data_IF_000293996691
#
_entry.id   IF_000293996691
#
_cell.length_a   1.000
_cell.length_b   1.000
_cell.length_c   1.000
_cell.angle_alpha   90.00
_cell.angle_beta   90.00
_cell.angle_gamma   90.00
#
_symmetry.space_group_name_H-M   'P 1'
#
loop_
_entity.id
_entity.type
_entity.pdbx_description
1 polymer ?
#
# COMPACT_ATOMS: atom_id res chain seq x y z
N UNK A 1 16.25 61.65 59.98
CA UNK A 1 15.52 61.50 59.35
C UNK A 1 14.66 60.53 60.07
N UNK A 2 13.03 60.60 59.60
CA UNK A 2 12.09 60.40 60.05
C UNK A 2 11.89 58.62 60.12
N UNK A 3 10.91 58.25 61.39
CA UNK A 3 10.25 56.61 61.59
C UNK A 3 9.08 56.63 60.79
N UNK A 4 8.16 55.83 60.78
CA UNK A 4 7.95 54.44 61.20
C UNK A 4 6.96 53.23 60.28
N UNK A 5 6.95 52.56 60.97
CA UNK A 5 5.65 51.08 60.57
C UNK A 5 6.02 49.72 59.66
N UNK A 6 5.73 48.69 59.78
CA UNK A 6 5.73 47.98 61.02
C UNK A 6 5.93 46.51 60.80
N UNK A 7 5.87 45.41 61.98
CA UNK A 7 5.33 44.12 61.94
C UNK A 7 3.85 44.08 61.45
N UNK A 8 3.47 42.54 60.97
CA UNK A 8 2.53 41.61 61.13
C UNK A 8 2.73 40.28 60.84
N UNK A 9 2.39 39.73 61.76
CA UNK A 9 1.87 38.20 61.80
C UNK A 9 2.36 36.85 60.82
N UNK A 10 2.81 35.53 61.40
CA UNK A 10 2.63 34.26 61.33
C UNK A 10 0.81 34.43 61.78
N UNK A 11 0.21 33.33 61.05
CA UNK A 11 -0.72 32.38 61.74
C UNK A 11 -2.20 32.05 60.56
N UNK A 12 -3.08 31.13 60.45
CA UNK A 12 -3.65 30.19 60.26
C UNK A 12 -4.01 30.38 59.23
N UNK A 13 -4.21 28.95 58.18
CA UNK A 13 -5.39 29.05 57.80
C UNK A 13 -5.37 27.05 57.83
N UNK A 14 -5.83 26.35 58.80
CA UNK A 14 -6.27 24.92 58.57
C UNK A 14 -7.98 25.19 58.85
N UNK A 15 -8.52 24.35 58.55
CA UNK A 15 -9.93 23.99 58.55
C UNK A 15 -10.68 24.72 57.41
N UNK A 16 -10.90 23.88 55.98
CA UNK A 16 -11.79 23.14 56.20
C UNK A 16 -11.95 21.62 55.69
N UNK A 17 -12.22 20.51 56.40
CA UNK A 17 -12.83 19.20 56.29
C UNK A 17 -13.97 19.03 54.85
N UNK A 18 -14.29 18.12 54.32
CA UNK A 18 -15.00 16.97 53.94
C UNK A 18 -14.84 16.80 52.47
N UNK A 19 -14.51 15.51 52.13
CA UNK A 19 -14.82 14.81 51.06
C UNK A 19 -16.41 14.49 51.03
N UNK A 20 -16.81 14.30 49.45
CA UNK A 20 -16.77 13.85 48.25
C UNK A 20 -17.54 14.17 47.34
N UNK A 21 -17.06 14.33 45.84
CA UNK A 21 -17.96 13.75 45.02
C UNK A 21 -17.16 14.50 43.12
N UNK A 22 -17.00 13.38 42.78
CA UNK A 22 -17.49 13.41 41.04
C UNK A 22 -17.83 14.75 41.00
N UNK A 23 -17.03 15.13 39.74
CA UNK A 23 -17.86 15.89 38.25
C UNK A 23 -16.72 16.26 37.43
N UNK A 24 -15.70 15.47 36.90
CA UNK A 24 -15.29 15.37 36.02
C UNK A 24 -16.14 14.82 34.63
N UNK A 25 -16.61 16.27 34.32
CA UNK A 25 -17.40 16.47 33.33
C UNK A 25 -16.95 15.72 32.25
N UNK A 26 -17.44 14.37 32.22
CA UNK A 26 -17.48 13.46 30.77
C UNK A 26 -18.23 14.28 29.73
N UNK A 27 -16.93 15.22 29.30
CA UNK A 27 -17.99 15.54 27.97
C UNK A 27 -18.15 14.12 27.02
N UNK A 28 -19.72 14.16 26.72
CA UNK A 28 -19.90 12.63 26.02
C UNK A 28 -19.12 13.39 24.44
N UNK A 29 -17.95 12.75 24.45
CA UNK A 29 -18.00 12.62 23.10
C UNK A 29 -18.99 12.41 22.07
N UNK A 30 -19.25 13.81 21.11
CA UNK A 30 -20.19 13.06 20.76
C UNK A 30 -20.13 12.74 19.31
N UNK A 31 -20.44 11.67 19.09
CA UNK A 31 -20.31 10.66 18.49
C UNK A 31 -20.41 11.34 16.86
N UNK A 32 -19.02 11.35 16.44
CA UNK A 32 -18.87 12.07 14.74
C UNK A 32 -19.89 11.58 13.79
N UNK A 33 -21.16 12.80 13.69
CA UNK A 33 -22.04 12.51 12.69
C UNK A 33 -21.53 11.92 11.41
N UNK A 34 -21.78 10.29 11.26
CA UNK A 34 -20.82 10.00 10.36
C UNK A 34 -21.20 10.04 9.08
N UNK A 35 -20.18 10.91 8.60
CA UNK A 35 -20.31 11.37 7.18
C UNK A 35 -19.12 10.21 6.61
N UNK A 36 -20.02 9.22 5.82
CA UNK A 36 -19.22 8.24 5.56
C UNK A 36 -18.35 8.30 4.33
N UNK A 37 -18.04 9.40 4.57
CA UNK A 37 -17.17 10.18 3.41
C UNK A 37 -15.60 10.84 3.23
N UNK A 38 -15.07 10.95 2.78
CA UNK A 38 -13.76 11.95 3.33
C UNK A 38 -13.57 12.56 1.95
N UNK A 39 -13.13 13.85 1.62
CA UNK A 39 -12.78 14.76 0.40
C UNK A 39 -11.28 14.78 0.56
N UNK A 40 -10.95 13.92 -0.75
CA UNK A 40 -9.52 14.20 -0.84
C UNK A 40 -9.07 15.02 -2.20
N UNK A 41 -7.96 15.66 -1.77
CA UNK A 41 -6.82 16.64 -2.99
C UNK A 41 -6.15 15.82 -2.73
N UNK A 42 -5.54 16.14 -4.56
CA UNK A 42 -3.89 15.71 -4.55
C UNK A 42 -2.94 16.74 -3.97
N UNK A 43 -1.51 16.49 -3.16
CA UNK A 43 -0.97 17.28 -2.23
C UNK A 43 0.08 17.54 -2.89
N UNK A 44 0.82 16.14 -3.31
CA UNK A 44 2.15 15.91 -3.57
C UNK A 44 2.43 14.64 -4.85
N UNK A 45 3.62 14.49 -5.95
CA UNK A 45 4.24 14.07 -6.35
C UNK A 45 5.57 12.90 -5.52
N UNK A 46 5.56 12.09 -5.68
CA UNK A 46 6.93 11.42 -5.23
C UNK A 46 7.62 10.42 -6.04
N UNK A 47 8.61 10.51 -6.16
CA UNK A 47 9.73 9.57 -6.86
C UNK A 47 10.82 9.09 -5.98
N UNK A 48 11.62 8.50 -6.34
CA UNK A 48 12.71 7.84 -6.38
C UNK A 48 13.48 7.62 -6.83
N UNK A 49 15.29 7.81 -6.80
CA UNK A 49 16.53 7.95 -7.52
C UNK A 49 16.85 6.33 -7.23
N UNK A 50 17.79 5.99 -8.47
CA UNK A 50 18.10 4.53 -8.34
C UNK A 50 18.86 4.44 -6.94
N UNK A 51 19.67 5.29 -6.30
CA UNK A 51 20.47 5.52 -5.00
C UNK A 51 19.30 5.16 -3.81
N UNK A 52 17.94 4.81 -4.41
CA UNK A 52 16.80 4.72 -3.48
C UNK A 52 16.70 5.85 -2.63
N UNK A 53 16.69 7.40 -2.99
CA UNK A 53 16.62 8.69 -2.59
C UNK A 53 15.31 9.49 -2.75
N UNK A 54 14.16 9.46 -2.22
CA UNK A 54 12.91 10.04 -2.07
C UNK A 54 12.83 11.79 -2.51
N UNK A 55 12.11 11.75 -3.42
CA UNK A 55 11.69 13.06 -3.58
C UNK A 55 10.47 13.43 -3.68
N UNK A 56 9.73 14.71 -2.99
CA UNK A 56 8.61 14.86 -3.17
C UNK A 56 8.43 16.21 -3.94
N UNK A 57 7.52 16.70 -5.04
CA UNK A 57 6.53 17.95 -5.07
C UNK A 57 5.52 18.54 -4.92
N UNK A 58 5.44 19.29 -4.39
CA UNK A 58 4.22 19.87 -4.04
C UNK A 58 3.48 20.44 -5.18
N UNK A 59 1.98 20.22 -5.08
CA UNK A 59 0.97 20.31 -6.50
C UNK A 59 -0.16 21.82 -5.64
N UNK A 60 0.32 22.71 -6.85
CA UNK A 60 -0.50 23.71 -6.36
C UNK A 60 -2.01 24.21 -7.09
N UNK A 61 -2.98 24.13 -6.47
CA UNK A 61 -4.39 24.92 -6.47
C UNK A 61 -4.02 25.28 -7.77
N UNK A 62 -4.58 25.32 -8.92
CA UNK A 62 -5.15 26.59 -9.88
C UNK A 62 -5.53 27.96 -9.25
N UNK A 63 -4.84 29.26 -9.35
CA UNK A 63 -5.34 30.08 -9.03
C UNK A 63 -6.35 30.42 -10.13
N UNK A 64 -7.77 30.41 -9.65
CA UNK A 64 -8.57 30.90 -10.53
C UNK A 64 -8.85 32.59 -10.29
N UNK A 65 -8.00 33.19 -11.89
CA UNK A 65 -7.83 34.74 -12.19
C UNK A 65 -8.95 35.44 -11.65
N UNK A 66 -10.56 34.97 -11.19
CA UNK A 66 -11.16 35.57 -10.81
C UNK A 66 -11.95 35.72 -9.32
N UNK A 67 -11.15 36.59 -8.52
CA UNK A 67 -11.85 37.24 -7.57
C UNK A 67 -13.38 37.54 -7.01
N UNK A 68 -13.82 36.23 -7.31
CA UNK A 68 -15.56 36.56 -6.44
C UNK A 68 -16.20 35.49 -6.09
N UNK A 69 -16.02 34.26 -6.17
CA UNK A 69 -16.89 32.89 -5.80
C UNK A 69 -15.62 32.92 -5.23
N UNK A 70 -16.03 32.28 -3.68
CA UNK A 70 -15.88 30.99 -2.52
C UNK A 70 -15.68 29.75 -3.33
N UNK A 71 -14.82 29.64 -4.60
CA UNK A 71 -14.65 28.56 -5.41
C UNK A 71 -13.78 27.25 -4.59
N UNK A 72 -15.02 26.59 -4.22
CA UNK A 72 -14.34 24.87 -4.11
C UNK A 72 -13.66 24.50 -4.61
N UNK A 73 -12.44 24.38 -4.16
CA UNK A 73 -11.50 23.70 -4.84
C UNK A 73 -11.72 22.05 -4.85
N UNK A 74 -11.18 21.59 -5.99
CA UNK A 74 -11.99 20.68 -6.67
C UNK A 74 -11.22 19.00 -6.03
N UNK A 75 -12.26 18.53 -4.81
CA UNK A 75 -11.81 17.06 -4.45
C UNK A 75 -12.26 15.83 -4.94
N UNK A 76 -12.22 15.02 -5.00
CA UNK A 76 -12.52 13.52 -4.51
C UNK A 76 -13.43 13.26 -3.40
N UNK A 77 -14.46 12.63 -3.47
CA UNK A 77 -14.96 12.30 -2.13
C UNK A 77 -15.53 10.58 -2.10
N UNK A 78 -14.01 10.08 -1.19
CA UNK A 78 -14.15 8.76 -1.15
C UNK A 78 -15.24 7.89 -0.10
N UNK A 79 -16.05 6.82 -0.01
CA UNK A 79 -16.54 6.27 0.89
C UNK A 79 -15.82 5.67 1.91
N UNK A 80 -16.22 5.89 3.16
CA UNK A 80 -15.14 5.14 4.35
C UNK A 80 -16.24 4.83 5.24
N UNK A 81 -15.14 3.36 5.96
CA UNK A 81 -15.91 2.59 6.87
C UNK A 81 -14.71 2.95 8.42
N UNK A 82 -15.20 2.35 9.52
CA UNK A 82 -14.05 1.57 10.50
C UNK A 82 -13.45 0.49 9.91
N UNK A 83 -12.28 0.62 9.70
CA UNK A 83 -11.48 -0.23 9.74
C UNK A 83 -10.50 -0.60 11.04
N UNK A 84 -10.45 -2.12 11.51
CA UNK A 84 -10.18 -2.82 12.57
C UNK A 84 -8.46 -2.34 12.04
N UNK A 85 -6.96 -1.79 12.54
CA UNK A 85 -5.96 -2.16 12.28
C UNK A 85 -5.41 -2.33 13.84
N UNK A 86 -4.19 -3.42 13.10
CA UNK A 86 -3.09 -3.48 14.18
C UNK A 86 -2.04 -3.15 13.58
N UNK A 87 -0.92 -2.58 14.51
CA UNK A 87 0.62 -1.51 14.41
C UNK A 87 1.36 -2.11 15.10
N UNK A 88 2.66 -2.12 14.76
CA UNK A 88 3.65 -1.99 15.97
C UNK A 88 3.81 -1.00 16.75
N UNK A 89 4.10 -0.90 18.24
CA UNK A 89 4.18 -0.23 19.25
C UNK A 89 5.22 1.06 18.89
N UNK A 90 6.00 0.79 17.73
CA UNK A 90 7.41 1.74 17.43
C UNK A 90 7.68 1.22 16.54
N UNK A 91 8.56 1.96 15.21
CA UNK A 91 9.15 1.37 14.49
C UNK A 91 10.67 0.57 15.16
N UNK A 92 11.05 0.80 16.19
CA UNK A 92 12.64 0.23 16.94
C UNK A 92 12.12 -1.45 17.56
N UNK A 93 11.02 -1.48 17.87
CA UNK A 93 9.77 -2.73 18.23
C UNK A 93 9.73 -3.61 17.18
N UNK A 94 9.30 -3.23 16.17
CA UNK A 94 9.27 -3.67 15.04
C UNK A 94 10.46 -3.89 14.30
N UNK A 95 11.43 -3.10 14.27
CA UNK A 95 12.85 -3.71 13.48
C UNK A 95 13.61 -4.46 14.63
N UNK A 96 13.34 -4.81 16.02
CA UNK A 96 14.04 -5.78 16.88
C UNK A 96 13.21 -6.84 16.54
N UNK A 97 12.14 -6.94 16.31
CA UNK A 97 11.13 -8.03 16.39
C UNK A 97 11.44 -8.89 15.02
N UNK A 98 11.84 -7.96 14.00
CA UNK A 98 12.05 -8.84 12.37
C UNK A 98 13.79 -8.91 12.67
N UNK A 99 14.43 -8.26 13.42
CA UNK A 99 15.81 -9.05 13.65
C UNK A 99 15.54 -10.21 14.33
N UNK A 100 15.11 -10.45 15.40
CA UNK A 100 14.77 -11.77 16.05
C UNK A 100 14.75 -12.80 15.12
N UNK A 101 13.54 -12.22 14.29
CA UNK A 101 12.73 -13.37 13.60
C UNK A 101 13.41 -13.99 12.59
N UNK A 102 14.53 -12.98 12.32
CA UNK A 102 15.92 -13.35 11.13
C UNK A 102 16.74 -14.81 11.67
N UNK A 103 16.75 -14.53 13.15
CA UNK A 103 17.38 -15.19 13.45
C UNK A 103 16.89 -16.36 14.12
N UNK A 104 15.79 -16.82 13.70
CA UNK A 104 15.07 -17.56 14.42
C UNK A 104 14.87 -17.51 15.87
N UNK A 105 14.69 -16.84 16.50
CA UNK A 105 14.25 -16.71 17.70
C UNK A 105 12.44 -15.99 17.76
N UNK A 106 11.77 -16.63 19.17
CA UNK A 106 10.68 -15.99 19.01
C UNK A 106 10.79 -14.32 19.17
N UNK A 107 10.21 -13.51 18.09
CA UNK A 107 9.54 -12.22 18.17
C UNK A 107 8.28 -11.77 18.93
N UNK A 108 8.35 -11.38 20.39
CA UNK A 108 7.33 -11.15 20.89
C UNK A 108 6.99 -9.26 21.05
N UNK A 109 5.99 -9.11 20.05
CA UNK A 109 5.63 -7.79 19.94
C UNK A 109 4.12 -7.75 20.43
N UNK A 110 4.13 -6.22 21.34
CA UNK A 110 3.23 -6.02 21.77
C UNK A 110 2.13 -5.27 20.88
N UNK A 111 1.30 -5.66 20.02
CA UNK A 111 0.68 -5.35 18.87
C UNK A 111 -0.52 -4.13 19.62
N UNK A 112 -0.79 -2.75 19.02
CA UNK A 112 -1.88 -2.17 19.31
C UNK A 112 -2.55 -2.07 18.18
N UNK A 113 -4.06 -2.30 18.55
CA UNK A 113 -5.18 -2.46 18.08
C UNK A 113 -5.92 -1.11 18.08
N UNK A 114 -6.24 -0.75 17.38
CA UNK A 114 -6.96 0.74 16.73
C UNK A 114 -8.62 0.55 15.92
N UNK A 115 -9.39 0.99 15.92
CA UNK A 115 -10.13 1.23 14.85
C UNK A 115 -10.00 2.52 13.91
N UNK A 116 -9.88 2.48 12.93
CA UNK A 116 -9.57 4.39 11.98
C UNK A 116 -10.85 4.20 10.98
N UNK A 117 -10.91 5.40 10.34
CA UNK A 117 -11.81 5.80 9.02
C UNK A 117 -10.40 4.65 7.90
N UNK A 118 -10.97 3.69 7.29
CA UNK A 118 -10.70 3.42 5.96
C UNK A 118 -11.57 3.15 4.71
N UNK A 119 -11.10 3.14 3.67
CA UNK A 119 -11.75 2.77 2.61
C UNK A 119 -12.70 1.85 2.57
N UNK A 120 -14.38 2.44 2.67
CA UNK A 120 -14.91 1.28 2.24
C UNK A 120 -14.77 0.32 1.00
N UNK A 121 -14.23 -0.50 1.17
CA UNK A 121 -13.86 -1.93 0.44
C UNK A 121 -15.18 -2.25 -0.12
N UNK A 122 -16.84 -2.37 0.79
CA UNK A 122 -17.93 -2.92 0.30
C UNK A 122 -18.49 -2.44 -1.15
N UNK A 123 -18.25 -0.69 -1.28
CA UNK A 123 -18.75 0.15 -2.42
C UNK A 123 -17.67 -0.46 -3.40
N UNK A 124 -18.20 -0.31 -4.55
CA UNK A 124 -17.86 -0.38 -5.82
C UNK A 124 -17.12 0.90 -6.60
N UNK A 125 -17.80 1.87 -6.54
CA UNK A 125 -17.77 3.14 -6.31
C UNK A 125 -16.26 3.34 -5.36
N UNK A 126 -15.89 3.53 -4.02
CA UNK A 126 -14.66 3.29 -3.26
C UNK A 126 -13.71 2.61 -3.92
N UNK A 127 -14.18 1.79 -4.65
CA UNK A 127 -12.96 0.67 -5.30
C UNK A 127 -12.34 1.49 -6.89
N UNK A 128 -13.76 2.28 -7.34
CA UNK A 128 -13.37 2.74 -8.95
C UNK A 128 -12.46 4.05 -8.76
N UNK A 129 -12.89 5.08 -7.66
CA UNK A 129 -12.24 5.94 -7.54
C UNK A 129 -10.53 5.84 -7.05
N UNK A 130 -10.41 4.38 -5.81
CA UNK A 130 -9.06 3.99 -5.61
C UNK A 130 -8.28 3.68 -6.85
N UNK A 131 -9.02 2.70 -7.90
CA UNK A 131 -8.69 2.20 -8.75
C UNK A 131 -7.92 3.31 -9.91
N UNK A 132 -8.91 4.34 -10.18
CA UNK A 132 -8.70 5.66 -10.58
C UNK A 132 -7.29 6.51 -10.06
N UNK A 133 -6.93 6.76 -8.93
CA UNK A 133 -5.85 6.98 -8.66
C UNK A 133 -4.41 6.30 -8.64
N UNK A 134 -5.03 5.06 -8.19
CA UNK A 134 -3.71 4.26 -8.87
C UNK A 134 -3.22 3.97 -10.28
N UNK A 135 -4.45 3.91 -10.91
CA UNK A 135 -3.94 4.47 -12.37
C UNK A 135 -3.25 5.36 -12.74
N UNK A 136 -3.58 6.71 -12.48
CA UNK A 136 -2.49 7.77 -12.16
C UNK A 136 -1.14 7.61 -12.34
N UNK A 137 -0.92 6.94 -11.74
CA UNK A 137 0.58 6.80 -11.18
C UNK A 137 1.38 6.57 -12.89
N UNK A 138 1.10 5.72 -13.67
CA UNK A 138 1.09 5.13 -14.62
C UNK A 138 1.31 6.13 -16.04
N UNK A 139 0.85 7.09 -15.95
CA UNK A 139 0.75 8.94 -16.77
C UNK A 139 1.01 9.82 -16.32
N UNK A 140 1.39 10.41 -16.61
CA UNK A 140 1.85 12.05 -16.23
C UNK A 140 0.66 12.90 -16.44
N UNK A 141 0.14 13.66 -15.77
CA UNK A 141 -1.19 14.31 -15.58
C UNK A 141 -1.32 15.28 -17.17
N UNK A 142 -2.53 15.02 -17.35
CA UNK A 142 -2.82 16.11 -18.59
C UNK A 142 -2.99 15.31 -19.54
N UNK A 143 -2.26 13.80 -19.70
CA UNK A 143 -1.96 12.94 -20.83
C UNK A 143 -3.61 12.31 -21.43
N UNK A 144 -2.81 11.82 -22.18
CA UNK A 144 -3.77 10.27 -22.72
C UNK A 144 -3.92 9.21 -21.72
N UNK A 145 -4.78 9.07 -21.01
CA UNK A 145 -5.02 7.58 -19.83
C UNK A 145 -5.06 8.35 -18.86
N UNK A 146 -4.65 9.49 -18.38
CA UNK A 146 -4.71 10.43 -17.06
C UNK A 146 -6.79 10.16 -16.82
N UNK A 147 -7.01 9.36 -16.12
CA UNK A 147 -8.29 9.62 -15.33
C UNK A 147 -8.45 11.13 -14.43
N UNK A 148 -9.72 11.72 -15.09
CA UNK A 148 -9.91 12.67 -14.21
C UNK A 148 -10.97 12.71 -13.12
N UNK A 149 -10.43 12.97 -11.84
CA UNK A 149 -11.05 12.78 -10.74
C UNK A 149 -11.90 13.98 -10.25
N UNK A 150 -11.43 14.62 -10.78
CA UNK A 150 -12.26 16.55 -10.28
C UNK A 150 -11.56 17.43 -11.32
N UNK A 151 -12.43 17.93 -11.91
CA UNK A 151 -11.93 19.21 -12.89
C UNK A 151 -10.87 20.12 -12.25
N UNK A 152 -9.77 20.11 -12.75
CA UNK A 152 -9.05 21.01 -12.66
C UNK A 152 -7.72 20.30 -11.17
N UNK A 153 -6.79 19.80 -11.39
CA UNK A 153 -5.81 19.70 -10.97
C UNK A 153 -4.03 20.07 -11.86
N UNK A 154 -3.65 21.41 -11.47
CA UNK A 154 -2.09 21.78 -12.63
C UNK A 154 -1.48 21.60 -11.93
N UNK A 155 -1.18 20.33 -12.17
CA UNK A 155 0.42 20.03 -11.68
C UNK A 155 1.32 20.15 -12.79
N UNK A 156 2.84 20.65 -12.11
CA UNK A 156 3.19 21.17 -12.30
C UNK A 156 4.39 20.19 -13.34
N UNK A 157 5.87 20.25 -13.60
CA UNK A 157 6.88 19.56 -14.39
C UNK A 157 6.30 18.33 -13.04
N UNK A 158 6.14 17.22 -13.64
CA UNK A 158 5.96 16.17 -13.17
C UNK A 158 7.43 15.19 -12.66
N UNK A 159 7.66 14.91 -11.08
CA UNK A 159 8.93 14.49 -10.62
C UNK A 159 8.83 13.14 -10.86
N UNK A 160 9.98 12.37 -11.44
CA UNK A 160 9.98 10.88 -11.29
C UNK A 160 9.62 10.51 -12.99
N UNK A 161 9.98 11.78 -13.78
CA UNK A 161 9.54 11.31 -15.00
C UNK A 161 10.96 11.36 -16.29
N UNK A 162 12.37 11.75 -15.16
CA UNK A 162 13.04 11.68 -16.20
C UNK A 162 13.53 10.83 -16.62
N UNK A 163 14.71 10.67 -17.45
CA UNK A 163 15.25 9.63 -18.30
C UNK A 163 15.97 8.15 -17.68
N UNK A 164 16.17 8.96 -16.75
CA UNK A 164 17.48 7.94 -15.28
C UNK A 164 16.43 7.67 -14.17
N UNK A 165 15.16 7.81 -14.37
CA UNK A 165 14.25 7.62 -13.11
C UNK A 165 14.19 5.80 -12.97
N UNK A 166 13.78 5.23 -11.81
CA UNK A 166 14.05 3.50 -11.35
C UNK A 166 12.73 3.40 -11.36
N UNK A 167 11.29 3.93 -11.82
CA UNK A 167 10.46 3.98 -11.44
C UNK A 167 9.23 3.76 -10.50
N UNK A 168 10.28 4.08 -9.14
CA UNK A 168 9.00 3.79 -8.26
C UNK A 168 8.46 5.28 -7.98
N UNK A 169 7.78 5.71 -8.11
CA UNK A 169 7.10 7.00 -7.89
C UNK A 169 5.33 6.91 -7.78
N UNK A 170 5.12 8.03 -7.32
CA UNK A 170 3.27 7.48 -6.77
C UNK A 170 2.78 9.35 -6.97
N UNK A 171 1.43 9.84 -6.17
CA UNK A 171 0.76 10.33 -5.91
C UNK A 171 0.22 10.58 -4.27
N UNK A 172 0.52 11.53 -4.01
CA UNK A 172 -0.01 11.58 -2.06
C UNK A 172 -1.16 12.65 -2.17
N UNK A 173 -2.28 12.20 -1.81
CA UNK A 173 -3.89 12.92 -1.66
C UNK A 173 -4.08 13.09 -0.12
N UNK A 174 -4.89 13.64 0.27
CA UNK A 174 -4.55 14.51 1.51
C UNK A 174 -6.23 14.95 1.95
N UNK A 175 -7.01 14.58 3.15
CA UNK A 175 -8.12 15.59 3.19
C UNK A 175 -7.61 16.97 3.69
N UNK A 176 -8.12 18.42 3.47
CA UNK A 176 -8.37 19.59 3.67
C UNK A 176 -7.54 19.66 5.30
N UNK A 177 -8.38 19.19 5.82
CA UNK A 177 -7.28 18.94 7.49
C UNK A 177 -5.94 18.08 7.86
N UNK A 178 -5.87 17.77 6.24
CA UNK A 178 -4.52 16.85 6.59
C UNK A 178 -5.17 15.52 7.73
N UNK A 179 -5.90 15.41 8.02
CA UNK A 179 -6.15 14.32 8.97
C UNK A 179 -6.16 12.76 8.21
N UNK A 180 -6.46 12.80 6.73
CA UNK A 180 -6.31 11.50 6.35
C UNK A 180 -5.59 11.59 4.95
N UNK A 181 -4.70 10.44 4.57
CA UNK A 181 -3.48 11.04 3.60
C UNK A 181 -3.85 9.42 2.97
N UNK A 182 -3.68 9.45 1.26
CA UNK A 182 -3.71 8.51 0.58
C UNK A 182 -2.19 8.35 0.13
N UNK A 183 -1.53 7.61 -0.13
CA UNK A 183 -0.15 7.18 -0.16
C UNK A 183 -0.30 5.93 -1.64
N UNK A 184 -0.42 6.67 -2.61
CA UNK A 184 -0.07 5.49 -4.19
C UNK A 184 1.39 5.47 -4.82
N UNK A 185 1.10 4.26 -4.82
CA UNK A 185 2.63 3.33 -5.50
C UNK A 185 2.39 2.83 -6.65
N UNK A 186 3.18 2.94 -7.81
CA UNK A 186 3.22 2.66 -9.35
C UNK A 186 3.65 1.21 -9.17
N UNK A 187 3.41 0.60 -9.89
CA UNK A 187 3.94 -0.79 -10.17
C UNK A 187 5.24 -0.68 -11.46
N UNK A 188 5.21 -2.27 -12.02
CA UNK A 188 6.11 -2.01 -13.27
C UNK A 188 5.43 -1.60 -14.14
N UNK A 189 6.24 -0.90 -15.04
CA UNK A 189 6.27 -0.93 -16.24
C UNK A 189 6.56 -2.04 -17.54
N UNK A 190 5.41 -2.71 -17.87
CA UNK A 190 6.23 -3.49 -18.50
C UNK A 190 5.97 -3.27 -20.30
N UNK A 191 7.32 -3.73 -20.92
CA UNK A 191 7.72 -3.50 -22.23
C UNK A 191 6.57 -3.75 -23.20
N UNK A 192 5.95 -4.84 -23.07
CA UNK A 192 4.54 -5.21 -23.84
C UNK A 192 3.51 -4.05 -24.05
N UNK A 193 3.35 -3.22 -23.17
CA UNK A 193 3.03 -1.93 -23.04
C UNK A 193 3.13 -0.67 -22.88
N UNK A 194 4.34 -0.62 -23.25
CA UNK A 194 5.40 0.87 -23.07
C UNK A 194 6.67 0.71 -22.20
N UNK A 195 7.90 0.20 -22.70
CA UNK A 195 9.04 -0.04 -22.07
C UNK A 195 9.85 1.42 -22.06
N UNK A 196 9.77 1.36 -20.50
CA UNK A 196 10.66 2.89 -20.03
C UNK A 196 11.59 2.44 -19.50
N UNK A 197 12.76 3.06 -19.00
CA UNK A 197 13.97 2.86 -18.45
C UNK A 197 13.62 2.52 -17.54
N UNK A 198 12.94 2.58 -15.95
CA UNK A 198 12.54 1.81 -15.10
C UNK A 198 12.43 0.08 -15.46
N UNK A 199 12.72 -0.18 -16.27
CA UNK A 199 12.28 -1.45 -17.00
C UNK A 199 13.19 -2.61 -16.22
N UNK A 200 14.28 -2.70 -15.95
CA UNK A 200 14.82 -3.28 -15.10
C UNK A 200 15.08 -3.75 -14.04
N UNK A 201 14.95 -2.48 -13.14
CA UNK A 201 14.81 -2.67 -11.68
C UNK A 201 13.23 -2.96 -10.68
N UNK A 202 12.44 -2.49 -11.73
CA UNK A 202 10.97 -3.06 -11.69
C UNK A 202 11.30 -4.76 -12.22
N UNK A 203 11.42 -5.37 -13.13
CA UNK A 203 12.18 -6.80 -13.38
C UNK A 203 12.46 -7.15 -12.13
N UNK A 204 13.68 -6.88 -11.70
CA UNK A 204 14.63 -7.19 -10.79
C UNK A 204 13.74 -7.29 -9.37
N UNK A 205 13.25 -6.48 -9.40
CA UNK A 205 11.94 -6.65 -7.71
C UNK A 205 11.01 -7.78 -7.89
N UNK A 206 10.47 -7.52 -9.04
CA UNK A 206 9.15 -8.56 -9.61
C UNK A 206 10.14 -10.18 -9.50
N UNK A 207 11.07 -10.45 -9.78
CA UNK A 207 11.64 -11.70 -10.06
C UNK A 207 12.06 -12.03 -8.52
N UNK A 208 12.59 -10.70 -7.87
CA UNK A 208 13.42 -11.29 -6.56
C UNK A 208 12.21 -11.79 -5.35
N UNK A 209 11.34 -10.65 -5.49
CA UNK A 209 9.91 -10.55 -4.26
C UNK A 209 8.81 -12.24 -4.59
N UNK A 210 8.69 -12.34 -6.10
CA UNK A 210 8.00 -13.07 -6.41
C UNK A 210 7.83 -14.17 -7.07
N UNK A 211 9.39 -14.81 -7.52
CA UNK A 211 9.60 -16.53 -7.89
C UNK A 211 10.14 -16.98 -6.54
N UNK A 212 9.89 -18.39 -6.90
CA UNK A 212 10.11 -19.61 -5.62
C UNK A 212 11.58 -19.27 -5.48
N UNK A 213 12.44 -18.72 -6.80
CA UNK A 213 13.87 -19.03 -6.34
C UNK A 213 14.94 -18.92 -7.32
N UNK A 214 15.00 -17.41 -6.90
CA UNK A 214 15.66 -15.67 -7.80
C UNK A 214 15.47 -16.30 -9.43
N UNK A 215 13.91 -16.18 -9.89
CA UNK A 215 14.07 -16.27 -10.90
C UNK A 215 14.29 -17.16 -11.99
N UNK A 216 14.54 -18.48 -11.11
CA UNK A 216 15.18 -20.05 -11.88
C UNK A 216 13.82 -20.67 -13.00
N UNK A 217 13.35 -20.14 -14.08
CA UNK A 217 13.01 -20.62 -15.09
C UNK A 217 13.77 -21.89 -16.19
N UNK A 218 14.63 -21.24 -16.66
CA UNK A 218 14.77 -22.23 -17.66
C UNK A 218 16.93 -22.56 -18.03
N UNK A 219 17.38 -22.98 -18.19
CA UNK A 219 18.89 -23.58 -18.23
C UNK A 219 19.68 -22.10 -18.83
N UNK A 220 18.70 -21.71 -20.13
CA UNK A 220 19.16 -20.26 -20.46
C UNK A 220 18.81 -19.02 -19.83
N UNK A 221 18.10 -19.08 -19.24
CA UNK A 221 17.97 -17.87 -17.92
C UNK A 221 18.98 -17.87 -17.19
N UNK A 222 19.15 -16.75 -16.93
CA UNK A 222 20.09 -15.81 -15.90
C UNK A 222 19.12 -15.51 -14.44
N UNK A 223 19.33 -16.02 -13.42
CA UNK A 223 18.71 -15.99 -12.20
C UNK A 223 19.20 -14.17 -11.50
N UNK A 224 18.20 -13.98 -11.10
CA UNK A 224 18.53 -12.27 -10.07
C UNK A 224 19.28 -12.84 -9.19
N UNK A 225 19.43 -13.69 -8.46
CA UNK A 225 20.64 -14.15 -7.22
C UNK A 225 21.07 -15.75 -7.55
N UNK A 226 21.72 -15.93 -6.52
CA UNK A 226 23.23 -17.11 -6.96
C UNK A 226 22.72 -18.16 -5.93
N UNK A 227 21.09 -17.79 -5.37
CA UNK A 227 20.87 -18.68 -4.35
C UNK A 227 20.00 -20.46 -4.70
N UNK A 228 20.43 -20.47 -6.50
CA UNK A 228 19.69 -21.88 -6.95
C UNK A 228 20.70 -22.81 -7.18
N UNK A 229 20.04 -24.22 -6.39
CA UNK A 229 20.94 -25.07 -5.71
C UNK A 229 20.96 -26.18 -6.97
N UNK A 230 20.46 -26.35 -7.97
CA UNK A 230 20.17 -27.38 -8.73
C UNK A 230 18.69 -28.04 -8.42
N UNK A 231 17.81 -28.39 -9.60
CA UNK A 231 16.79 -29.40 -9.34
C UNK A 231 15.76 -28.06 -8.61
N UNK A 232 14.93 -28.50 -7.98
CA UNK A 232 13.80 -27.62 -7.34
C UNK A 232 14.35 -27.70 -5.86
N UNK A 233 15.60 -26.88 -5.56
CA UNK A 233 16.37 -26.65 -4.52
C UNK A 233 16.82 -25.40 -4.88
N UNK A 234 16.52 -24.53 -3.51
CA UNK A 234 16.40 -23.17 -3.29
C UNK A 234 16.98 -22.71 -1.96
N UNK A 235 18.53 -22.22 -1.70
CA UNK A 235 19.06 -21.96 -0.64
C UNK A 235 18.25 -21.16 0.42
N UNK A 236 17.48 -20.95 1.37
CA UNK A 236 16.38 -20.24 2.14
C UNK A 236 17.16 -18.87 2.30
N UNK A 237 18.43 -19.11 3.00
CA UNK A 237 19.47 -17.91 4.13
C UNK A 237 19.67 -17.15 2.85
N UNK A 238 20.20 -17.59 1.93
CA UNK A 238 20.68 -16.70 0.44
C UNK A 238 19.46 -15.88 -0.27
N UNK A 239 18.11 -16.45 -0.37
CA UNK A 239 17.28 -15.73 -0.93
C UNK A 239 16.37 -14.40 -0.18
N UNK A 240 16.63 -14.98 1.40
CA UNK A 240 16.31 -13.63 2.38
C UNK A 240 17.45 -12.35 2.67
N UNK A 241 18.76 -13.30 2.27
CA UNK A 241 19.59 -12.07 2.16
C UNK A 241 19.56 -11.22 0.92
N UNK A 242 19.30 -11.83 0.01
CA UNK A 242 19.32 -11.22 -1.15
C UNK A 242 17.73 -9.66 -1.85
N UNK A 243 17.28 -10.41 -0.39
CA UNK A 243 15.66 -9.23 -0.58
C UNK A 243 15.68 -7.99 0.49
N UNK A 244 17.29 -8.05 1.14
CA UNK A 244 17.63 -6.97 2.34
C UNK A 244 18.51 -5.76 1.60
N UNK A 245 18.54 -5.84 0.68
CA UNK A 245 19.36 -4.45 -0.12
C UNK A 245 18.46 -3.32 0.11
N UNK A 246 18.89 -2.46 0.00
CA UNK A 246 18.14 -0.94 0.55
C UNK A 246 18.03 -0.56 -0.85
N UNK A 247 18.54 -0.85 -2.14
CA UNK A 247 18.53 -0.45 -3.28
C UNK A 247 17.06 -0.69 -3.63
N UNK A 248 16.38 -1.86 -3.12
CA UNK A 248 15.08 -2.61 -3.34
C UNK A 248 13.62 -1.60 -3.00
N UNK A 249 12.88 -2.11 -3.57
CA UNK A 249 11.79 -1.24 -3.66
C UNK A 249 11.11 -1.43 -2.50
N UNK A 250 11.20 -2.57 -1.71
CA UNK A 250 10.39 -2.70 -0.19
C UNK A 250 11.27 -1.66 0.73
N UNK A 251 12.71 -1.93 0.80
CA UNK A 251 13.29 -0.43 1.76
C UNK A 251 13.18 0.77 1.64
N UNK A 252 12.94 0.93 0.45
CA UNK A 252 12.57 2.65 -0.35
C UNK A 252 10.98 2.53 -0.25
N UNK A 253 10.47 1.88 -0.17
CA UNK A 253 8.53 2.13 0.48
C UNK A 253 8.83 2.42 1.70
N UNK A 254 9.08 1.66 2.49
CA UNK A 254 9.50 1.71 4.25
C UNK A 254 10.12 3.36 4.36
N UNK A 255 11.11 4.18 3.44
CA UNK A 255 11.31 5.26 3.75
C UNK A 255 10.14 6.57 3.43
N UNK A 256 9.50 5.77 2.20
CA UNK A 256 8.56 6.79 1.93
C UNK A 256 7.58 6.93 2.50
N UNK A 257 7.41 6.10 3.68
CA UNK A 257 6.31 6.08 4.61
C UNK A 257 6.42 6.94 5.24
N UNK A 258 7.67 6.39 6.35
CA UNK A 258 8.48 7.18 7.09
C UNK A 258 8.72 8.55 6.84
N UNK A 259 8.88 9.24 5.50
CA UNK A 259 8.77 10.62 5.22
C UNK A 259 7.36 11.55 5.12
N UNK A 260 6.35 9.95 4.86
CA UNK A 260 4.88 10.72 4.68
C UNK A 260 4.46 11.31 6.40
N UNK A 261 5.01 9.95 7.11
CA UNK A 261 4.69 10.20 8.61
C UNK A 261 5.57 11.53 9.02
N UNK A 262 6.74 11.88 8.61
CA UNK A 262 6.97 12.56 9.17
C UNK A 262 6.28 14.45 8.31
N UNK A 263 5.97 14.32 7.17
CA UNK A 263 5.18 15.37 6.90
C UNK A 263 3.47 15.74 7.56
N UNK A 264 2.99 14.44 7.95
CA UNK A 264 1.66 14.31 8.48
C UNK A 264 1.60 13.40 9.64
N UNK A 265 2.06 14.19 10.84
CA UNK A 265 2.01 13.04 11.73
C UNK A 265 1.38 12.28 12.53
N UNK A 266 0.23 13.39 12.13
CA UNK A 266 -1.29 12.67 12.98
C UNK A 266 -1.67 12.16 12.08
N UNK A 267 -1.83 12.06 10.78
CA UNK A 267 -2.61 11.55 9.50
C UNK A 267 -2.78 9.92 9.84
N UNK A 268 -3.94 9.38 9.47
CA UNK A 268 -4.16 8.12 9.09
C UNK A 268 -3.77 7.66 7.64
N UNK A 269 -2.83 7.47 7.67
CA UNK A 269 -2.27 6.95 6.33
C UNK A 269 -2.58 5.46 5.36
N UNK A 270 -3.63 5.76 4.22
CA UNK A 270 -4.01 4.43 3.52
C UNK A 270 -2.56 4.40 2.55
N UNK A 271 -2.31 2.95 1.93
CA UNK A 271 -2.01 2.99 0.84
C UNK A 271 -2.29 2.26 -0.10
N UNK A 272 -2.30 2.41 -1.33
CA UNK A 272 -2.76 2.17 -2.19
C UNK A 272 -1.90 1.67 -3.55
N UNK A 273 -1.50 0.81 -4.64
CA UNK A 273 -1.38 0.83 -5.28
C UNK A 273 -1.70 -0.98 -6.58
N UNK A 274 -0.75 -1.09 -7.63
CA UNK A 274 -0.94 -1.95 -8.72
C UNK A 274 -0.12 -2.82 -8.88
N UNK A 275 -0.47 -3.89 -9.43
CA UNK A 275 0.66 -5.01 -9.34
C UNK A 275 2.00 -5.21 -8.32
N UNK A 276 3.36 -4.98 -9.10
CA UNK A 276 4.23 -4.57 -7.80
C UNK A 276 4.31 -3.50 -6.82
N UNK A 277 3.33 -2.36 -7.49
CA UNK A 277 2.72 -1.16 -6.52
C UNK A 277 1.77 -1.61 -5.38
N UNK A 278 1.00 -2.60 -5.81
CA UNK A 278 0.32 -3.29 -5.23
C UNK A 278 0.90 -4.18 -4.24
N UNK A 279 1.34 -5.24 -4.23
CA UNK A 279 2.15 -5.84 -3.54
C UNK A 279 3.13 -5.10 -2.43
N UNK A 280 3.91 -4.24 -2.73
CA UNK A 280 4.24 -3.40 -1.84
C UNK A 280 3.54 -2.22 -0.90
N UNK A 281 2.31 -1.99 -1.03
CA UNK A 281 1.18 -1.15 0.03
C UNK A 281 0.74 -2.43 0.64
N UNK A 282 0.64 -3.72 0.54
CA UNK A 282 0.41 -4.90 1.37
C UNK A 282 1.44 -4.82 1.93
N UNK A 283 2.35 -5.15 2.10
CA UNK A 283 4.00 -5.38 2.67
C UNK A 283 3.89 -3.83 3.81
N UNK A 284 3.82 -2.74 3.55
CA UNK A 284 4.16 -1.78 4.01
C UNK A 284 3.22 -1.93 5.14
N UNK A 285 1.48 -1.94 4.38
CA UNK A 285 -0.08 -2.38 5.52
C UNK A 285 0.19 -3.76 6.72
N UNK A 286 1.13 -4.52 6.26
CA UNK A 286 1.69 -5.29 7.36
C UNK A 286 2.74 -4.48 8.79
N UNK A 287 3.79 -3.73 8.15
CA UNK A 287 5.04 -2.96 8.32
C UNK A 287 4.44 -2.34 9.86
N UNK A 288 3.32 -1.35 8.79
CA UNK A 288 2.96 -0.13 9.69
C UNK A 288 1.33 -0.07 10.51
N UNK A 289 0.80 -1.22 10.07
CA UNK A 289 -0.67 -1.53 10.11
C UNK A 289 -1.72 -0.41 9.48
N UNK A 290 -1.02 0.19 8.25
CA UNK A 290 -1.98 1.13 7.23
C UNK A 290 -3.19 0.47 7.03
N UNK A 291 -3.97 0.87 6.46
CA UNK A 291 -5.33 0.34 5.26
C UNK A 291 -4.60 0.38 4.20
N UNK A 292 -4.93 -0.54 3.56
CA UNK A 292 -4.51 -0.72 2.15
C UNK A 292 -5.55 -1.55 1.24
N UNK A 293 -5.42 -1.10 -0.12
CA UNK A 293 -6.24 -1.41 -1.10
C UNK A 293 -4.94 -1.26 -2.04
N UNK A 294 -4.85 -2.85 -2.89
CA UNK A 294 -4.10 -3.30 -3.71
C UNK A 294 -5.07 -3.81 -4.93
N UNK A 295 -4.77 -3.61 -6.09
CA UNK A 295 -5.20 -4.06 -7.56
C UNK A 295 -3.96 -5.00 -7.79
N UNK A 296 -4.68 -6.23 -7.93
CA UNK A 296 -4.21 -7.17 -9.28
C UNK A 296 -2.28 -7.60 -8.70
N UNK A 297 -2.15 -7.65 -7.53
CA UNK A 297 -1.36 -7.37 -7.33
C UNK A 297 -0.14 -9.15 -7.26
N UNK A 298 0.79 -9.61 -7.56
CA UNK A 298 1.54 -10.63 -7.71
C UNK A 298 1.11 -11.34 -5.84
N UNK A 299 1.15 -12.74 -5.39
CA UNK A 299 0.97 -12.87 -4.47
C UNK A 299 1.93 -12.98 -3.52
N UNK A 300 2.12 -11.79 -2.65
CA UNK A 300 3.19 -11.40 -1.84
C UNK A 300 3.39 -11.82 -0.31
N UNK A 301 2.94 -12.76 0.12
CA UNK A 301 2.53 -13.09 1.36
C UNK A 301 4.06 -14.24 1.25
N UNK A 302 4.63 -14.60 0.41
CA UNK A 302 5.98 -15.36 0.78
C UNK A 302 7.19 -14.81 0.48
N UNK A 303 7.08 -13.36 -0.04
CA UNK A 303 8.13 -12.22 0.27
C UNK A 303 8.12 -11.44 1.73
N UNK A 304 7.05 -11.51 1.97
CA UNK A 304 6.93 -11.05 3.82
C UNK A 304 7.56 -11.80 4.99
N UNK A 305 6.86 -12.91 4.25
CA UNK A 305 8.00 -14.35 5.16
C UNK A 305 9.69 -14.27 5.09
N UNK A 306 10.10 -14.36 4.23
CA UNK A 306 11.17 -14.33 3.29
C UNK A 306 12.03 -12.76 4.27
N UNK A 307 11.49 -11.53 3.73
CA UNK A 307 11.60 -10.24 4.78
C UNK A 307 11.65 -10.38 6.09
N UNK A 308 11.34 -11.35 6.94
CA UNK A 308 10.82 -11.89 8.32
C UNK A 308 9.62 -10.81 8.80
N UNK A 309 8.71 -10.15 8.46
CA UNK A 309 7.78 -9.10 8.76
C UNK A 309 7.17 -9.54 9.93
N UNK A 310 7.13 -9.16 11.60
CA UNK A 310 6.52 -9.64 12.43
C UNK A 310 5.15 -9.43 11.55
N UNK A 311 4.05 -11.12 12.06
CA UNK A 311 3.29 -11.00 11.52
C UNK A 311 1.87 -10.52 12.91
N UNK A 312 0.90 -9.50 12.49
CA UNK A 312 -0.05 -9.04 13.65
C UNK A 312 -1.24 -9.89 13.99
N UNK A 313 -1.87 -9.73 14.78
CA UNK A 313 -3.06 -10.98 15.03
C UNK A 313 -4.13 -10.61 14.08
N UNK A 314 -4.30 -9.87 13.31
CA UNK A 314 -4.89 -9.35 12.33
C UNK A 314 -4.64 -8.78 11.20
N UNK A 315 -4.24 -8.83 10.15
CA UNK A 315 -4.48 -8.61 8.79
C UNK A 315 -5.60 -8.04 7.72
N UNK A 316 -6.81 -7.40 8.46
CA UNK A 316 -8.36 -7.60 7.52
C UNK A 316 -8.12 -6.21 7.12
N UNK A 317 -7.28 -5.37 7.04
CA UNK A 317 -6.91 -4.16 6.96
C UNK A 317 -6.71 -3.81 5.65
N UNK A 318 -5.73 -5.27 5.23
CA UNK A 318 -4.91 -5.63 4.19
C UNK A 318 -6.47 -6.16 2.72
N UNK A 319 -7.07 -5.12 1.83
CA UNK A 319 -8.13 -5.37 0.82
C UNK A 319 -6.89 -5.58 -0.18
N UNK A 320 -7.23 -6.61 -1.20
CA UNK A 320 -6.87 -7.42 -2.74
C UNK A 320 -7.94 -7.13 -3.22
N UNK A 321 -8.06 -6.79 -4.47
CA UNK A 321 -8.98 -6.70 -5.43
C UNK A 321 -8.19 -6.79 -6.81
N UNK A 322 -8.98 -8.19 -7.46
CA UNK A 322 -8.39 -8.86 -8.36
C UNK A 322 -9.88 -9.53 -9.31
N UNK A 323 -9.33 -9.81 -10.63
CA UNK A 323 -10.08 -10.56 -11.25
C UNK A 323 -9.01 -11.84 -11.77
N UNK A 324 -10.37 -13.27 -12.02
CA UNK A 324 -9.51 -14.47 -12.26
C UNK A 324 -9.13 -14.65 -13.61
N UNK A 325 -9.03 -13.64 -14.57
CA UNK A 325 -8.59 -13.24 -16.26
C UNK A 325 -6.94 -12.65 -16.04
N UNK A 326 -6.42 -12.07 -15.01
CA UNK A 326 -4.90 -11.35 -14.95
C UNK A 326 -4.90 -13.28 -14.16
N UNK A 327 -3.25 -13.87 -15.16
CA UNK A 327 -2.55 -14.75 -14.83
C UNK A 327 -1.79 -14.13 -13.56
N UNK A 328 -0.89 -12.73 -13.19
CA UNK A 328 -0.33 -12.10 -12.40
C UNK A 328 -1.00 -12.67 -11.02
N UNK A 329 -2.22 -11.80 -10.51
CA UNK A 329 -2.86 -12.15 -9.10
C UNK A 329 -2.89 -13.33 -9.13
N UNK A 330 -3.47 -13.98 -10.10
CA UNK A 330 -3.64 -15.77 -10.03
C UNK A 330 -2.29 -16.64 -9.63
N UNK A 331 -1.06 -16.04 -10.16
CA UNK A 331 0.17 -16.53 -9.52
C UNK A 331 0.08 -17.63 -10.68
N UNK A 332 -0.52 -17.79 -12.16
CA UNK A 332 -0.41 -18.98 -13.20
C UNK A 332 0.13 -18.19 -14.53
N UNK A 333 0.78 -17.04 -14.25
CA UNK A 333 1.69 -16.72 -14.92
C UNK A 333 3.34 -17.26 -15.11
N UNK A 334 3.31 -18.50 -15.06
CA UNK A 334 4.73 -19.27 -14.60
C UNK A 334 4.83 -20.27 -16.08
N UNK A 335 6.57 -20.26 -16.20
CA UNK A 335 7.29 -20.98 -16.98
C UNK A 335 7.46 -20.40 -18.39
N UNK A 336 8.27 -21.46 -19.10
CA UNK A 336 9.29 -20.56 -20.29
C UNK A 336 8.47 -20.53 -21.31
N UNK A 337 7.55 -20.82 -21.34
CA UNK A 337 6.71 -20.67 -22.93
C UNK A 337 5.21 -19.23 -22.20
N UNK A 338 4.81 -19.43 -21.00
CA UNK A 338 4.14 -18.26 -20.37
C UNK A 338 4.79 -16.71 -21.24
N UNK A 339 3.63 -15.73 -21.27
CA UNK A 339 4.12 -14.35 -21.77
C UNK A 339 4.67 -13.78 -20.62
N UNK A 340 4.65 -14.23 -19.41
CA UNK A 340 5.51 -13.58 -19.00
C UNK A 340 7.02 -14.25 -18.50
N UNK A 341 6.89 -15.51 -18.87
CA UNK A 341 8.07 -16.04 -18.88
C UNK A 341 9.00 -15.19 -20.44
N UNK A 342 8.46 -15.66 -21.22
CA UNK A 342 8.57 -14.93 -22.96
C UNK A 342 9.49 -12.96 -22.46
N UNK A 343 8.40 -12.32 -21.54
CA UNK A 343 9.15 -11.15 -20.96
C UNK A 343 9.91 -10.50 -20.23
N UNK A 344 10.61 -12.00 -19.38
CA UNK A 344 11.89 -11.74 -18.36
C UNK A 344 11.03 -12.24 -17.12
N UNK A 345 9.38 -12.41 -17.00
CA UNK A 345 9.26 -12.62 -15.53
C UNK A 345 9.33 -13.82 -14.97
N UNK A 346 8.94 -14.13 -13.88
CA UNK A 346 8.94 -15.50 -13.17
C UNK A 346 8.34 -15.12 -11.81
N UNK A 347 6.67 -15.01 -12.11
CA UNK A 347 5.99 -14.61 -10.94
C UNK A 347 4.88 -16.28 -10.45
N UNK A 348 5.76 -16.63 -9.64
CA UNK A 348 5.73 -18.13 -9.35
C UNK A 348 4.47 -17.95 -7.89
N UNK A 349 4.53 -16.88 -7.32
CA UNK A 349 3.74 -16.52 -5.88
C UNK A 349 2.01 -16.48 -6.39
N UNK A 350 1.43 -16.94 -5.60
CA UNK A 350 0.30 -17.19 -5.34
C UNK A 350 -0.83 -16.59 -4.15
N UNK A 351 0.12 -16.63 -2.75
CA UNK A 351 -0.90 -16.00 -1.64
C UNK A 351 -0.38 -15.17 -1.40
N UNK A 352 -1.86 -14.44 -1.19
CA UNK A 352 -1.92 -12.96 -0.49
C UNK A 352 -1.77 -12.50 1.19
N UNK A 353 -1.78 -11.36 1.61
CA UNK A 353 -2.09 -10.69 2.81
C UNK A 353 -3.85 -10.50 2.87
N UNK A 354 -4.30 -10.94 3.87
CA UNK A 354 -5.81 -10.44 4.50
C UNK A 354 -6.59 -10.57 3.24
N UNK A 355 -7.24 -10.14 2.58
CA UNK A 355 -8.74 -10.52 2.22
C UNK A 355 -8.85 -9.82 1.04
N UNK A 356 -9.54 -11.13 -0.05
CA UNK A 356 -9.75 -10.93 -1.46
C UNK A 356 -10.99 -10.89 -1.96
N UNK A 357 -10.90 -9.53 -2.34
CA UNK A 357 -12.16 -9.17 -3.55
C UNK A 357 -11.57 -9.84 -4.64
N UNK A 358 -12.20 -10.75 -5.34
CA UNK A 358 -11.93 -11.41 -6.30
C UNK A 358 -13.76 -11.95 -7.76
N UNK A 359 -13.57 -11.19 -8.28
CA UNK A 359 -14.25 -10.92 -9.51
C UNK A 359 -13.68 -12.37 -10.79
N UNK A 360 -14.71 -13.32 -10.64
CA UNK A 360 -14.62 -13.99 -11.32
C UNK A 360 -15.16 -14.07 -13.30
N UNK A 361 -14.25 -13.30 -13.80
CA UNK A 361 -14.80 -13.21 -15.04
C UNK A 361 -14.00 -14.42 -15.66
N UNK A 362 -13.17 -15.27 -15.62
CA UNK A 362 -13.37 -16.71 -16.64
C UNK A 362 -15.09 -16.97 -16.25
N UNK A 363 -15.64 -17.60 -15.48
CA UNK A 363 -16.99 -17.87 -15.08
C UNK A 363 -18.03 -17.14 -16.09
N UNK A 364 -18.05 -15.73 -15.39
CA UNK A 364 -18.62 -14.91 -15.24
C UNK A 364 -19.01 -14.21 -16.57
N UNK A 365 -17.88 -13.97 -17.85
CA UNK A 365 -17.67 -12.90 -18.52
C UNK A 365 -16.88 -14.00 -19.66
N UNK A 366 -16.88 -14.88 -19.27
CA UNK A 366 -16.32 -16.00 -20.38
C UNK A 366 -14.49 -15.45 -21.05
N UNK A 367 -13.84 -14.55 -20.13
CA UNK A 367 -12.36 -14.49 -20.37
C UNK A 367 -11.40 -14.73 -20.14
N UNK A 368 -10.77 -15.49 -21.47
CA UNK A 368 -9.51 -16.02 -21.74
C UNK A 368 -8.47 -15.35 -20.64
N UNK A 369 -7.54 -16.26 -19.81
CA UNK A 369 -6.60 -15.49 -18.65
C UNK A 369 -5.41 -15.40 -19.84
N UNK A 370 -5.19 -14.06 -19.88
CA UNK A 370 -4.18 -13.43 -20.87
C UNK A 370 -3.46 -12.20 -20.01
N UNK A 371 -2.24 -12.44 -20.43
CA UNK A 371 -1.63 -10.90 -19.54
C UNK A 371 -2.10 -9.10 -19.85
N UNK A 372 -2.99 -9.43 -21.22
CA UNK A 372 -3.21 -8.02 -21.99
C UNK A 372 -4.80 -7.69 -20.97
N UNK A 373 -4.75 -8.43 -19.90
CA UNK A 373 -6.29 -8.51 -18.74
C UNK A 373 -5.05 -7.83 -17.70
N UNK A 374 -4.05 -7.99 -17.63
CA UNK A 374 -3.55 -7.29 -16.02
C UNK A 374 -3.54 -5.71 -16.29
N UNK A 375 -3.53 -4.90 -16.89
CA UNK A 375 -3.55 -3.43 -17.37
C UNK A 375 -4.57 -3.08 -15.74
N UNK A 376 -4.02 -1.96 -15.04
CA UNK A 376 -4.91 -1.38 -14.10
C UNK A 376 -6.22 -0.78 -14.19
N UNK A 377 -6.03 -0.42 -16.42
CA UNK A 377 -7.30 0.33 -16.97
C UNK A 377 -8.40 -0.74 -16.73
N UNK A 378 -8.13 -1.91 -17.60
CA UNK A 378 -8.63 -3.34 -17.39
C UNK A 378 -9.68 -3.79 -16.15
N UNK A 379 -9.11 -3.23 -15.05
CA UNK A 379 -10.19 -2.79 -13.92
C UNK A 379 -11.09 -2.03 -14.22
N UNK A 380 -10.51 -0.40 -14.14
CA UNK A 380 -11.49 0.57 -13.86
C UNK A 380 -12.22 0.46 -14.98
N UNK A 381 -12.31 0.09 -16.26
CA UNK A 381 -12.71 0.13 -17.55
C UNK A 381 -13.96 -0.70 -17.42
N UNK A 382 -13.49 -1.83 -17.42
CA UNK A 382 -14.62 -3.63 -17.31
C UNK A 382 -14.63 -4.04 -16.11
N UNK A 383 -14.42 -3.96 -14.99
CA UNK A 383 -14.11 -4.38 -13.57
C UNK A 383 -15.28 -3.56 -12.91
N UNK A 384 -14.97 -2.44 -12.65
CA UNK A 384 -15.40 -1.55 -11.67
C UNK A 384 -16.30 -0.60 -11.98
N UNK A 385 -15.89 -0.06 -14.23
CA UNK A 385 -17.12 0.98 -14.54
C UNK A 385 -19.00 0.39 -14.26
N UNK A 386 -18.84 -0.78 -14.18
CA UNK A 386 -20.08 -1.45 -14.26
C UNK A 386 -20.33 -2.24 -13.22
N UNK A 387 -21.83 -2.36 -12.71
CA UNK A 387 -22.30 -3.27 -11.77
C UNK A 387 -21.81 -4.86 -11.82
N UNK A 388 -21.59 -5.23 -10.61
CA UNK A 388 -21.48 -7.06 -11.02
C UNK A 388 -22.36 -7.88 -10.76
N UNK A 389 -23.16 -8.36 -11.84
CA UNK A 389 -24.34 -9.48 -11.47
C UNK A 389 -24.42 -9.77 -10.64
N UNK A 390 -23.14 -11.28 -10.93
CA UNK A 390 -23.10 -12.04 -9.93
C UNK A 390 -23.17 -11.23 -7.97
N UNK A 391 -22.76 -10.52 -8.29
CA UNK A 391 -22.74 -9.90 -6.86
C UNK A 391 -24.09 -9.08 -6.52
N UNK A 392 -24.41 -8.62 -7.39
CA UNK A 392 -25.52 -8.16 -7.11
C UNK A 392 -27.35 -9.15 -6.81
N UNK A 393 -27.24 -10.14 -7.38
CA UNK A 393 -27.85 -11.16 -7.32
C UNK A 393 -28.36 -11.91 -5.76
N UNK A 394 -26.61 -11.61 -5.02
CA UNK A 394 -26.52 -12.16 -3.49
C UNK A 394 -26.83 -10.23 -2.51
N UNK A 395 -27.51 -9.22 -3.41
CA UNK A 395 -27.93 -7.70 -2.78
C UNK A 395 -26.41 -7.40 -2.28
N UNK A 396 -25.42 -7.50 -3.24
CA UNK A 396 -23.77 -6.67 -2.81
C UNK A 396 -23.59 -5.75 -4.04
N UNK A 397 -22.62 -4.87 -3.56
CA UNK A 397 -22.22 -3.96 -4.98
C UNK A 397 -20.73 -4.68 -5.46
N UNK A 398 -20.19 -5.41 -4.21
CA UNK A 398 -18.82 -6.26 -4.79
C UNK A 398 -18.98 -7.68 -4.46
N UNK A 399 -17.95 -8.76 -4.88
CA UNK A 399 -17.74 -9.83 -4.59
C UNK A 399 -17.65 -10.33 -3.08
N UNK A 400 -18.35 -11.43 -2.05
CA UNK A 400 -17.77 -11.32 -0.54
C UNK A 400 -16.21 -11.62 -1.00
N UNK A 401 -15.49 -10.81 0.05
CA UNK A 401 -14.31 -11.36 0.74
C UNK A 401 -13.82 -12.61 1.10
N UNK A 402 -12.67 -13.36 0.61
CA UNK A 402 -11.89 -14.85 0.49
C UNK A 402 -10.74 -14.81 0.89
N UNK A 403 -10.48 -15.36 1.76
CA UNK A 403 -8.83 -15.81 1.74
C UNK A 403 -7.88 -16.84 1.14
N UNK A 404 -7.40 -17.23 0.53
CA UNK A 404 -5.95 -18.04 -0.02
C UNK A 404 -4.75 -18.40 0.67
N UNK A 405 -4.45 -19.61 1.06
CA UNK A 405 -3.22 -20.05 1.90
C UNK A 405 -2.30 -21.08 1.33
N UNK A 406 -2.10 -21.16 0.16
CA UNK A 406 -1.19 -22.31 -0.47
C UNK A 406 -0.34 -21.33 -1.36
N UNK A 407 0.93 -21.22 -1.18
CA UNK A 407 1.96 -21.10 -2.09
C UNK A 407 3.47 -22.06 -2.30
N UNK A 408 4.00 -21.98 -3.62
CA UNK A 408 5.19 -22.71 -4.38
C UNK A 408 5.08 -24.49 -3.72
N UNK A 409 3.65 -24.94 -4.39
CA UNK A 409 3.71 -26.47 -3.52
C UNK A 409 5.11 -27.09 -4.46
N UNK A 410 5.62 -26.73 -5.18
CA UNK A 410 6.41 -28.01 -5.82
C UNK A 410 7.93 -27.65 -5.35
N UNK A 411 7.99 -26.74 -4.74
CA UNK A 411 9.89 -26.10 -3.76
C UNK A 411 9.77 -26.88 -2.47
N UNK A 412 11.05 -27.67 -3.01
CA UNK A 412 11.58 -27.83 -1.47
C UNK A 412 12.65 -26.82 -0.86
N UNK A 413 12.81 -26.51 0.15
CA UNK A 413 13.18 -24.97 1.17
C UNK A 413 13.54 -25.18 2.52
N UNK A 414 15.09 -25.32 1.94
CA UNK A 414 16.22 -25.84 3.23
C UNK A 414 18.01 -25.39 3.12
N UNK A 415 18.17 -25.65 4.27
CA UNK A 415 19.69 -25.38 3.94
C UNK A 415 20.24 -26.81 2.69
N UNK A 416 20.80 -26.55 1.51
CA UNK A 416 21.36 -27.24 0.86
C UNK A 416 22.53 -26.89 0.75
N UNK A 417 23.94 -27.92 0.91
CA UNK A 417 25.45 -28.11 0.70
C UNK A 417 25.43 -27.82 -0.60
N UNK A 418 26.44 -27.68 -1.16
CA UNK A 418 26.70 -27.97 -2.72
C UNK A 418 27.00 -29.09 -3.67
#
# INVERSE_FOLDING_TARGET
MLYPIPLLNLALSFLNIFLPSSDVAQHPHAKPTTNNTLNFRLRHMHAATSSAHIYFADVLPEASSLANELTLIPSVSIGTSLVRTTRPPSQEAFTTARHMSKHGQNAWLDWEESEVLGPDVTRRETLLLLAKMTGNTYVTPGSNGWYNLTDKWNVGMPVGWEPDDDGFRGYVFATEDNSTVVLTIKGTSVPIIGGGPTTEKDKLNDNLLFSCCCARVTRGWTPVCGCYRGDWKCNQECVETALIDESLFYPTGVNLYNNITSMYPSANIWVIGHSLGGALASLLGITFGAPVVAFEPPGERMASQRLHLPSPPSIHHITHVWHTADPIAMGTCTGKLSTCGIAGYAMESRCHLGNIIEYDTVTNLSWSVRLTNHPIATVIEHILSKPWPAAEEKGLEVPKSKDRTIDCFQWEFGNFTL
#
